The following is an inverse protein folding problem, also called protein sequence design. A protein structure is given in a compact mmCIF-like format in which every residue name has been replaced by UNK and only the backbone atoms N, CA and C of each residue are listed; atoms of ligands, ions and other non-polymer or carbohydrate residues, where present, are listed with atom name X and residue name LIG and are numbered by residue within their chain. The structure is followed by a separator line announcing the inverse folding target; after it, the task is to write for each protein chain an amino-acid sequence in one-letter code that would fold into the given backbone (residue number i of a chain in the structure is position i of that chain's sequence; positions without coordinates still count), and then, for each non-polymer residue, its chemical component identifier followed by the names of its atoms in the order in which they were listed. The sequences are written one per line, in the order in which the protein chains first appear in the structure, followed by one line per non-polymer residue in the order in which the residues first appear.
data_IF_995863745477
#
_entry.id   IF_995863745477
#
_cell.length_a   1.000
_cell.length_b   1.000
_cell.length_c   1.000
_cell.angle_alpha   90.00
_cell.angle_beta   90.00
_cell.angle_gamma   90.00
#
_symmetry.space_group_name_H-M   'P 1'
#
loop_
_entity.id
_entity.type
_entity.pdbx_description
1 polymer ?
#
# COMPACT_ATOMS: atom_id res chain seq x y z
N UNK A 1 14.24 -0.44 16.09
CA UNK A 1 13.79 0.78 15.58
C UNK A 1 13.82 2.19 16.54
N UNK A 2 14.62 3.25 16.59
CA UNK A 2 14.53 4.60 17.16
C UNK A 2 13.31 5.23 15.70
N UNK A 3 12.52 6.41 16.31
CA UNK A 3 11.54 7.06 15.67
C UNK A 3 11.83 7.47 14.40
N UNK A 4 13.22 8.01 14.17
CA UNK A 4 13.68 8.70 12.80
C UNK A 4 14.00 7.22 11.73
N UNK A 5 13.88 5.79 12.03
CA UNK A 5 14.61 5.40 11.30
C UNK A 5 12.95 4.63 11.11
N UNK A 6 12.19 4.65 11.86
CA UNK A 6 10.65 4.29 11.39
C UNK A 6 9.77 5.51 10.23
N UNK A 7 10.39 6.68 10.50
CA UNK A 7 9.56 7.79 9.36
C UNK A 7 10.37 7.81 8.34
N UNK A 8 11.32 6.87 8.60
CA UNK A 8 12.36 6.82 6.65
C UNK A 8 11.72 5.80 6.15
N UNK A 9 11.17 4.84 7.04
CA UNK A 9 10.63 3.37 6.31
C UNK A 9 9.06 3.83 6.10
N UNK A 10 8.31 4.69 6.46
CA UNK A 10 6.79 5.17 6.19
C UNK A 10 7.12 5.48 4.88
N UNK A 11 7.93 6.77 4.47
CA UNK A 11 8.68 7.22 3.14
C UNK A 11 9.23 6.43 1.70
N UNK A 12 9.63 5.50 2.80
CA UNK A 12 9.84 4.23 1.33
C UNK A 12 9.10 3.53 0.93
N UNK A 13 8.13 3.32 2.29
CA UNK A 13 7.16 2.52 1.68
C UNK A 13 5.57 3.15 0.60
N UNK A 14 5.55 4.39 1.44
CA UNK A 14 4.78 5.40 0.54
C UNK A 14 5.27 5.67 -1.03
N UNK A 15 6.63 5.53 -1.15
CA UNK A 15 7.29 5.87 -2.42
C UNK A 15 7.14 4.80 -3.13
N UNK A 16 7.10 3.62 -2.66
CA UNK A 16 6.82 2.53 -3.16
C UNK A 16 5.33 2.36 -3.62
N UNK A 17 4.40 2.18 -3.22
CA UNK A 17 3.06 2.88 -3.02
C UNK A 17 2.54 3.32 -4.32
N UNK A 18 2.95 5.33 -4.00
CA UNK A 18 3.07 5.74 -5.67
C UNK A 18 3.65 5.14 -7.22
N UNK A 19 4.87 4.21 -6.62
CA UNK A 19 5.22 3.86 -7.84
C UNK A 19 4.75 2.73 -8.23
N UNK A 20 4.00 1.92 -7.37
CA UNK A 20 2.90 0.61 -7.36
C UNK A 20 1.90 1.19 -8.28
N UNK A 21 1.30 1.87 -7.88
CA UNK A 21 0.30 2.81 -8.51
C UNK A 21 0.12 3.45 -10.22
N UNK A 22 1.58 4.41 -10.12
CA UNK A 22 2.09 4.74 -11.61
C UNK A 22 2.16 3.48 -12.78
N UNK A 23 2.70 2.52 -11.84
CA UNK A 23 3.39 1.08 -12.91
C UNK A 23 1.42 0.36 -13.11
N UNK A 24 0.51 0.30 -12.08
CA UNK A 24 -1.03 -0.20 -12.61
C UNK A 24 -1.47 0.72 -13.71
N UNK A 25 -1.24 2.21 -13.66
CA UNK A 25 -1.82 3.08 -14.59
C UNK A 25 -1.08 3.11 -15.89
N UNK A 26 0.18 3.01 -16.08
CA UNK A 26 0.89 2.51 -17.13
C UNK A 26 0.32 1.39 -17.90
N UNK A 27 0.21 0.09 -17.38
CA UNK A 27 -0.12 -1.30 -17.35
C UNK A 27 -1.74 -0.85 -18.01
N UNK A 28 -3.14 -0.11 -17.34
CA UNK A 28 -4.03 0.43 -18.18
C UNK A 28 -3.80 1.14 -19.47
N UNK A 29 -3.21 1.91 -19.68
CA UNK A 29 -2.92 2.57 -20.92
C UNK A 29 -2.33 1.58 -22.04
N UNK A 30 -1.38 0.65 -21.29
CA UNK A 30 -0.84 -0.33 -22.27
C UNK A 30 -2.30 -1.75 -22.53
N UNK A 31 -2.76 -1.71 -21.88
CA UNK A 31 -3.77 -2.95 -22.25
C UNK A 31 -5.32 -2.04 -22.57
N UNK A 32 -5.48 -1.40 -22.82
CA UNK A 32 -7.04 -0.16 -22.99
C UNK A 32 -8.10 -0.61 -22.15
N UNK A 33 -8.06 -0.93 -22.19
CA UNK A 33 -9.39 -1.81 -20.89
C UNK A 33 -8.60 -2.62 -19.42
N UNK A 34 -8.98 -2.30 -18.23
CA UNK A 34 -8.00 -2.74 -17.20
C UNK A 34 -8.94 -3.76 -17.04
N UNK A 35 -9.37 -4.67 -16.67
CA UNK A 35 -10.04 -5.85 -15.64
C UNK A 35 -10.40 -4.29 -14.29
N UNK A 36 -11.78 -4.88 -13.87
CA UNK A 36 -12.40 -4.30 -12.70
C UNK A 36 -11.06 -4.78 -11.24
N UNK A 37 -10.54 -5.59 -11.38
CA UNK A 37 -10.00 -5.96 -10.20
C UNK A 37 -8.74 -5.26 -9.91
N UNK A 38 -8.43 -4.93 -10.97
CA UNK A 38 -6.49 -4.07 -10.82
C UNK A 38 -6.93 -2.75 -10.68
N UNK A 39 -8.04 -1.88 -11.50
CA UNK A 39 -8.75 -0.37 -10.56
C UNK A 39 -9.13 -0.50 -9.31
N UNK A 40 -9.85 -2.05 -8.65
CA UNK A 40 -9.89 -1.65 -7.26
C UNK A 40 -8.60 -2.23 -6.56
N UNK A 41 -7.31 -2.85 -7.01
CA UNK A 41 -6.03 -3.25 -5.98
C UNK A 41 -5.62 -1.69 -6.74
N UNK A 42 -5.66 -1.01 -7.63
CA UNK A 42 -4.87 0.69 -7.67
C UNK A 42 -5.44 1.16 -6.59
N UNK A 43 -6.49 1.48 -6.35
CA UNK A 43 -7.43 2.07 -5.40
C UNK A 43 -6.88 1.86 -3.80
N UNK A 44 -6.84 0.50 -3.41
CA UNK A 44 -6.31 0.40 -2.24
C UNK A 44 -5.07 0.33 -2.09
N UNK A 45 -4.19 0.18 -3.17
CA UNK A 45 -2.64 1.47 -3.36
C UNK A 45 -2.51 2.52 -2.71
N UNK A 46 -3.41 3.15 -3.81
CA UNK A 46 -3.77 4.40 -3.63
C UNK A 46 -4.48 5.45 -2.23
N UNK A 47 -5.20 4.35 -1.50
CA UNK A 47 -5.59 4.70 -0.08
C UNK A 47 -4.26 4.44 0.87
N UNK A 48 -4.02 3.69 0.81
CA UNK A 48 -2.69 3.32 1.21
C UNK A 48 -1.12 4.10 1.32
N UNK A 49 -1.24 4.26 0.25
CA UNK A 49 -0.30 5.58 0.17
C UNK A 49 -0.54 7.04 1.17
N UNK A 50 -1.91 7.31 0.59
CA UNK A 50 -2.28 8.63 1.71
C UNK A 50 -2.77 8.16 3.07
N UNK A 51 -2.53 6.87 3.28
CA UNK A 51 -2.92 6.52 4.90
C UNK A 51 -1.06 7.03 5.62
N UNK A 52 -0.21 6.18 4.80
CA UNK A 52 0.89 5.93 5.08
C UNK A 52 1.57 7.82 5.08
N UNK A 53 1.13 8.85 4.36
CA UNK A 53 1.31 9.72 4.43
C UNK A 53 0.94 10.43 5.32
N UNK A 54 -0.40 10.22 5.92
CA UNK A 54 -0.67 10.88 7.38
C UNK A 54 -0.28 9.97 8.61
N UNK A 55 0.59 8.72 8.60
CA UNK A 55 1.62 8.53 9.58
C UNK A 55 2.62 8.94 9.40
N UNK A 56 3.56 9.46 8.65
CA UNK A 56 4.86 10.18 8.61
C UNK A 56 4.53 11.27 9.50
N UNK A 57 3.06 12.17 8.69
CA UNK A 57 2.76 13.64 9.18
C UNK A 57 2.32 13.54 11.02
N UNK A 58 2.13 12.40 11.44
CA UNK A 58 1.79 12.35 12.85
C UNK A 58 3.33 11.83 13.49
N UNK A 59 3.94 10.98 12.65
CA UNK A 59 5.94 11.17 13.46
C UNK A 59 6.50 12.04 13.10
N UNK A 60 5.77 13.08 12.55
CA UNK A 60 6.88 14.04 12.67
C UNK A 60 6.31 15.04 13.78
N UNK A 61 5.35 15.37 13.81
CA UNK A 61 4.47 16.22 14.65
C UNK A 61 5.07 15.71 16.32
N UNK A 62 5.84 14.93 16.23
CA UNK A 62 6.36 14.16 17.72
C UNK A 62 5.45 13.81 18.58
N UNK A 63 4.42 13.51 18.18
CA UNK A 63 3.04 12.52 19.13
C UNK A 63 3.71 11.58 19.40
N UNK A 64 4.28 11.16 20.63
CA UNK A 64 4.91 10.06 21.03
C UNK A 64 4.03 8.73 20.96
N UNK A 65 4.14 8.17 20.37
CA UNK A 65 3.71 6.84 19.59
C UNK A 65 3.88 6.05 20.62
N UNK A 66 3.24 5.54 21.63
CA UNK A 66 3.54 4.25 22.81
C UNK A 66 4.38 3.41 21.92
N UNK A 67 5.55 3.20 22.75
CA UNK A 67 6.86 1.95 22.56
C UNK A 67 6.32 0.60 21.81
N UNK A 68 5.05 -0.06 22.10
CA UNK A 68 4.48 -0.99 21.69
C UNK A 68 3.34 -0.78 20.11
N UNK A 69 3.20 0.66 19.92
CA UNK A 69 2.83 1.15 18.70
C UNK A 69 3.74 0.87 17.68
N UNK A 70 5.02 1.28 18.15
CA UNK A 70 6.02 1.75 17.10
C UNK A 70 6.45 -0.09 16.40
N UNK A 71 6.94 -0.91 17.42
CA UNK A 71 6.71 -2.55 17.02
C UNK A 71 5.65 -2.61 15.91
N UNK A 72 4.13 -3.03 16.21
CA UNK A 72 3.37 -2.70 15.91
C UNK A 72 3.05 -1.78 14.43
N UNK A 73 3.75 -0.71 14.24
CA UNK A 73 4.04 -0.45 13.36
C UNK A 73 5.17 -0.54 12.19
N UNK A 74 5.88 -1.10 12.41
CA UNK A 74 7.12 -1.57 12.10
C UNK A 74 6.61 -2.75 11.33
N UNK A 75 5.91 -3.62 12.12
CA UNK A 75 5.61 -4.89 11.50
C UNK A 75 4.38 -5.00 10.40
N UNK A 76 3.30 -3.86 10.34
CA UNK A 76 2.53 -3.12 9.37
C UNK A 76 3.50 -2.68 8.17
N UNK A 77 4.95 -2.04 8.13
CA UNK A 77 5.32 -1.35 7.15
C UNK A 77 5.94 -2.47 6.91
N UNK A 78 6.84 -3.53 6.98
CA UNK A 78 7.06 -4.75 6.44
C UNK A 78 6.11 -5.45 5.78
N UNK A 79 4.92 -5.57 6.61
CA UNK A 79 3.68 -6.51 5.63
C UNK A 79 3.58 -5.57 4.24
N UNK A 80 3.55 -4.21 4.82
CA UNK A 80 3.27 -3.44 3.25
C UNK A 80 4.06 -3.35 2.49
N UNK A 81 5.47 -3.57 2.88
CA UNK A 81 6.42 -3.49 1.62
C UNK A 81 6.63 -4.52 0.54
N UNK A 82 6.66 -6.15 1.76
CA UNK A 82 6.23 -7.28 0.93
C UNK A 82 4.88 -7.06 -0.06
N UNK A 83 3.82 -6.77 -0.02
CA UNK A 83 2.58 -6.57 -0.47
C UNK A 83 2.60 -6.01 -1.40
N UNK A 84 3.59 -4.67 -1.41
CA UNK A 84 3.45 -3.53 -2.41
C UNK A 84 4.58 -4.43 -3.75
N UNK A 85 5.74 -4.84 -3.41
CA UNK A 85 6.74 -5.86 -3.89
C UNK A 85 5.73 -6.92 -4.80
N UNK A 86 4.84 -7.84 -4.32
CA UNK A 86 4.41 -8.95 -4.82
C UNK A 86 3.16 -8.48 -5.99
N UNK A 87 2.63 -6.87 -5.65
CA UNK A 87 1.86 -6.36 -7.11
C UNK A 87 2.61 -5.48 -7.53
N UNK A 88 3.51 -5.53 -7.69
CA UNK A 88 4.79 -4.68 -8.30
C UNK A 88 4.84 -5.80 -9.49
N UNK A 89 5.51 -6.88 -9.08
CA UNK A 89 5.62 -7.83 -9.70
C UNK A 89 4.88 -8.29 -10.65
N UNK A 90 3.68 -8.89 -10.33
CA UNK A 90 2.48 -9.12 -10.83
C UNK A 90 2.44 -8.20 -11.83
N UNK A 91 2.83 -7.01 -12.08
CA UNK A 91 2.22 -5.40 -12.80
C UNK A 91 3.19 -5.38 -13.79
N UNK A 92 4.79 -6.27 -13.28
CA UNK A 92 5.58 -6.06 -14.55
C UNK A 92 5.28 -7.30 -15.47
N UNK A 93 5.22 -8.93 -14.90
CA UNK A 93 4.61 -9.95 -15.98
C UNK A 93 3.27 -9.42 -16.70
N UNK A 94 2.61 -8.74 -16.00
CA UNK A 94 1.43 -8.66 -17.24
C UNK A 94 1.71 -7.60 -18.20
N UNK A 95 2.40 -6.38 -17.53
CA UNK A 95 3.19 -5.25 -18.45
C UNK A 95 3.82 -6.50 -19.49
N UNK A 96 4.85 -6.95 -19.42
CA UNK A 96 5.46 -7.92 -20.22
C UNK A 96 4.34 -8.81 -21.35
N UNK A 97 3.48 -9.29 -20.54
CA UNK A 97 2.62 -10.14 -21.33
C UNK A 97 1.84 -9.29 -21.97
N UNK A 98 1.64 -8.00 -22.26
CA UNK A 98 0.67 -6.85 -22.95
C UNK A 98 1.45 -6.78 -23.74
N UNK A 99 2.66 -6.33 -23.93
CA UNK A 99 4.19 -6.16 -24.59
C UNK A 99 4.60 -7.45 -25.58
N UNK A 100 4.58 -8.34 -25.18
CA UNK A 100 5.37 -10.02 -25.97
C UNK A 100 4.26 -10.19 -27.43
N UNK A 101 2.33 -9.62 -27.16
CA UNK A 101 1.79 -10.48 -27.77
C UNK A 101 0.38 -9.31 -27.82
N UNK A 102 0.14 -8.97 -29.16
CA UNK A 102 -0.95 -8.72 -29.59
C UNK A 102 -2.53 -9.31 -29.69
N UNK A 103 -1.89 -10.39 -29.24
CA UNK A 103 -3.21 -11.60 -29.11
C UNK A 103 -4.34 -11.12 -27.79
N UNK A 104 -5.23 -10.69 -27.81
CA UNK A 104 -6.21 -10.23 -26.82
C UNK A 104 -6.65 -11.81 -25.67
N UNK A 105 -6.13 -13.22 -26.26
CA UNK A 105 -6.64 -14.13 -25.54
C UNK A 105 -5.28 -14.64 -25.06
N UNK A 106 -4.42 -14.17 -24.95
CA UNK A 106 -2.91 -14.55 -24.36
C UNK A 106 -3.44 -13.13 -23.59
N UNK A 107 -3.33 -12.12 -23.33
CA UNK A 107 -3.33 -11.19 -22.51
C UNK A 107 -4.23 -11.45 -21.48
N UNK A 108 -5.68 -11.90 -21.85
CA UNK A 108 -6.62 -12.28 -21.09
C UNK A 108 -6.32 -13.82 -20.03
N UNK A 109 -5.93 -14.60 -20.97
CA UNK A 109 -5.17 -15.64 -20.14
C UNK A 109 -3.96 -15.23 -18.90
N UNK A 110 -2.78 -14.41 -19.24
CA UNK A 110 -1.77 -13.77 -18.44
C UNK A 110 -3.02 -13.45 -17.28
N UNK A 111 -3.63 -12.92 -17.31
CA UNK A 111 -4.55 -11.82 -16.54
C UNK A 111 -5.44 -12.97 -15.92
N UNK A 112 -5.56 -13.87 -16.15
CA UNK A 112 -6.78 -14.86 -15.75
C UNK A 112 -6.06 -15.66 -14.67
N UNK A 113 -4.79 -15.91 -14.94
CA UNK A 113 -4.02 -16.57 -13.79
C UNK A 113 -3.46 -15.88 -12.58
N UNK A 114 -3.20 -14.71 -12.31
CA UNK A 114 -3.08 -13.67 -11.58
C UNK A 114 -4.31 -13.15 -11.02
N UNK A 115 -5.41 -13.40 -11.78
CA UNK A 115 -6.89 -12.74 -10.90
C UNK A 115 -6.50 -12.97 -9.19
N UNK A 116 -6.72 -14.46 -9.03
CA UNK A 116 -6.85 -14.67 -7.63
C UNK A 116 -5.79 -14.06 -6.46
N UNK A 117 -4.51 -14.54 -7.00
CA UNK A 117 -3.29 -13.65 -6.50
C UNK A 117 -3.85 -11.97 -6.18
N UNK A 118 -4.07 -11.71 -7.04
CA UNK A 118 -4.46 -9.71 -7.09
C UNK A 118 -5.53 -9.62 -6.06
N UNK A 119 -6.35 -10.73 -5.77
CA UNK A 119 -7.44 -10.47 -4.86
C UNK A 119 -6.97 -10.84 -3.48
N UNK A 120 -5.94 -11.51 -2.98
CA UNK A 120 -5.54 -11.90 -2.20
C UNK A 120 -4.77 -10.74 -1.20
N UNK A 121 -4.14 -10.44 -2.76
CA UNK A 121 -3.27 -8.99 -2.21
C UNK A 121 -3.96 -7.75 -2.00
N UNK A 122 -5.27 -7.51 -2.86
CA UNK A 122 -6.10 -6.49 -2.13
C UNK A 122 -6.79 -6.48 -0.77
N UNK A 123 -7.42 -7.78 -0.62
CA UNK A 123 -7.16 -8.14 0.68
C UNK A 123 -6.19 -7.69 2.15
N UNK A 124 -5.13 -8.05 1.63
CA UNK A 124 -4.16 -7.70 2.50
C UNK A 124 -4.13 -6.30 2.80
N UNK A 125 -3.67 -5.47 1.76
CA UNK A 125 -3.74 -4.10 1.53
C UNK A 125 -4.65 -3.56 2.60
N UNK A 126 -5.94 -3.87 2.23
CA UNK A 126 -7.14 -2.96 3.15
C UNK A 126 -7.01 -3.84 4.17
N UNK A 127 -6.46 -4.64 4.78
CA UNK A 127 -6.56 -5.05 6.23
C UNK A 127 -5.29 -4.07 6.92
N UNK A 128 -3.83 -4.13 5.96
CA UNK A 128 -2.78 -2.96 6.89
C UNK A 128 -3.15 -2.06 7.20
N UNK A 129 -3.75 -1.41 5.70
CA UNK A 129 -4.70 0.00 5.91
C UNK A 129 -5.36 0.10 7.40
N UNK A 130 -6.53 -0.83 7.31
CA UNK A 130 -7.30 -0.39 8.41
C UNK A 130 -6.91 -0.53 9.88
N UNK A 131 -5.59 -1.60 9.79
CA UNK A 131 -4.72 -1.48 11.05
C UNK A 131 -3.62 0.24 11.05
N UNK A 132 -3.36 0.37 10.35
CA UNK A 132 -2.69 1.57 10.40
C UNK A 132 -3.64 2.81 10.80
N UNK A 133 -4.89 2.65 10.01
CA UNK A 133 -6.05 4.06 10.65
C UNK A 133 -6.54 3.58 12.11
N UNK A 134 -6.34 2.28 12.43
CA UNK A 134 -6.59 2.06 13.88
C UNK A 134 -5.68 2.48 14.63
N UNK A 135 -4.66 2.80 14.13
CA UNK A 135 -3.06 3.36 15.49
C UNK A 135 -3.19 4.47 14.74
N UNK A 136 -3.80 5.49 14.06
CA UNK A 136 -4.03 6.65 13.95
C UNK A 136 -5.06 7.06 14.85
N UNK A 137 -6.27 6.63 14.44
CA UNK A 137 -7.18 6.94 15.77
C UNK A 137 -6.79 7.16 17.32
N UNK A 138 -6.58 5.79 17.42
CA UNK A 138 -5.40 5.40 18.89
C UNK A 138 -5.13 6.76 19.32
N UNK A 139 -4.31 6.94 18.71
CA UNK A 139 -2.60 7.83 18.73
C UNK A 139 -3.68 9.40 18.64
N UNK A 140 -4.76 9.54 17.88
CA UNK A 140 -5.38 11.06 18.24
C UNK A 140 -5.97 11.12 19.28
N UNK A 141 -6.66 9.86 19.79
CA UNK A 141 -6.93 9.82 21.14
C UNK A 141 -6.31 9.81 22.38
N UNK A 142 -5.15 9.58 22.28
CA UNK A 142 -4.23 10.12 23.29
C UNK A 142 -3.36 11.04 23.08
N UNK A 143 -3.21 12.15 22.25
CA UNK A 143 -3.14 13.52 22.61
C UNK A 143 -4.09 14.00 22.86
N UNK A 144 -5.26 13.91 22.13
CA UNK A 144 -6.42 14.91 23.20
C UNK A 144 -6.29 14.35 24.47
N UNK A 145 -6.27 13.20 25.15
CA UNK A 145 -6.68 12.80 26.62
C UNK A 145 -5.09 13.39 27.23
N UNK A 146 -4.22 14.01 26.70
CA UNK A 146 -2.92 14.20 27.52
C UNK A 146 -2.89 15.66 27.50
N UNK A 147 -4.27 16.44 26.66
CA UNK A 147 -4.55 17.90 26.50
C UNK A 147 -5.43 18.59 27.40
N UNK A 148 -6.31 17.64 27.84
CA UNK A 148 -7.29 17.37 28.68
C UNK A 148 -6.94 17.32 30.42
N UNK A 149 -5.84 16.93 30.90
CA UNK A 149 -5.00 16.52 31.96
C UNK A 149 -3.90 17.34 32.19
N UNK A 150 -3.64 18.20 31.29
CA UNK A 150 -2.78 19.72 31.38
C UNK A 150 -3.56 20.82 32.25
#
# INVERSE_FOLDING_TARGET
MDPLSIGTGVIAIATLAAQTCSALSDLRSLCQSLPGRLHAVNNEVADLNFVLFQVSLTIEDRACLPENNLSALSHLLNRADVKLHEIKDIVVQLTDACRASRSPIFKAHAWRKEQGRLQMLQEDIRTIKANLNIMLGASNSYVMQRWFYR
#
